data_IF_263879905869
#
_entry.id   IF_263879905869
#
_cell.length_a   1.000
_cell.length_b   1.000
_cell.length_c   1.000
_cell.angle_alpha   90.00
_cell.angle_beta   90.00
_cell.angle_gamma   90.00
#
_symmetry.space_group_name_H-M   'P 1'
#
loop_
_entity.id
_entity.type
_entity.pdbx_description
1 polymer ?
#
# COMPACT_ATOMS: atom_id res chain seq x y z
N UNK A 1 9.03 12.63 2.80
CA UNK A 1 9.74 12.06 4.20
C UNK A 1 9.07 10.35 3.87
N UNK A 2 10.24 9.57 3.85
CA UNK A 2 9.97 8.27 3.65
C UNK A 2 9.64 7.47 5.05
N UNK A 3 8.53 6.78 5.05
CA UNK A 3 8.29 5.99 6.53
C UNK A 3 8.33 4.51 6.01
N UNK A 4 8.76 3.88 6.72
CA UNK A 4 9.02 2.20 6.78
C UNK A 4 8.14 1.94 8.30
N UNK A 5 6.85 1.26 8.20
CA UNK A 5 6.03 0.58 9.55
C UNK A 5 6.65 -0.86 9.36
N UNK A 6 7.25 -1.37 10.67
CA UNK A 6 7.16 -2.72 10.73
C UNK A 6 6.27 -3.03 11.67
N UNK A 7 6.54 -4.64 12.02
CA UNK A 7 5.91 -5.55 12.95
C UNK A 7 6.33 -4.84 14.24
N UNK A 8 7.42 -4.05 15.17
CA UNK A 8 7.96 -3.42 15.53
C UNK A 8 7.64 -2.11 16.07
N UNK A 9 6.68 -1.88 15.20
CA UNK A 9 6.64 -0.56 15.42
C UNK A 9 5.26 0.07 15.90
N UNK A 10 5.89 1.02 17.25
CA UNK A 10 4.92 1.10 18.46
C UNK A 10 4.11 2.10 17.79
N UNK A 11 3.24 2.09 18.12
CA UNK A 11 1.78 3.30 17.33
C UNK A 11 1.35 4.10 18.45
N UNK A 12 2.56 5.05 19.97
CA UNK A 12 1.85 5.45 20.90
C UNK A 12 1.76 6.92 20.28
N UNK A 13 1.27 7.70 21.49
CA UNK A 13 1.10 9.31 21.38
C UNK A 13 1.57 9.94 20.18
N UNK A 14 2.71 9.88 20.64
CA UNK A 14 3.90 10.84 19.74
C UNK A 14 4.21 10.63 18.11
N UNK A 15 4.07 9.10 17.66
CA UNK A 15 4.13 8.77 16.37
C UNK A 15 2.57 8.80 15.90
N UNK A 16 1.72 8.76 16.38
CA UNK A 16 0.43 9.49 16.35
C UNK A 16 0.13 10.88 15.64
N UNK A 17 0.69 11.69 16.84
CA UNK A 17 1.02 12.76 16.38
C UNK A 17 1.62 13.62 15.47
N UNK A 18 3.12 12.31 15.36
CA UNK A 18 4.36 12.93 14.20
C UNK A 18 3.05 12.49 12.60
N UNK A 19 2.57 11.61 12.60
CA UNK A 19 1.85 10.83 11.52
C UNK A 19 0.78 11.94 11.34
N UNK A 20 0.22 12.42 11.87
CA UNK A 20 -1.15 13.74 11.89
C UNK A 20 -0.59 15.03 11.64
N UNK A 21 0.81 14.94 11.90
CA UNK A 21 1.07 16.61 11.27
C UNK A 21 1.96 16.59 10.01
N UNK A 22 2.39 14.95 9.71
CA UNK A 22 3.44 15.20 9.04
C UNK A 22 2.94 14.54 7.60
N UNK A 23 1.28 13.93 7.60
CA UNK A 23 0.85 13.21 6.32
C UNK A 23 1.18 13.51 5.19
N UNK A 24 0.69 14.89 5.11
CA UNK A 24 1.03 15.44 3.84
C UNK A 24 2.33 15.51 2.92
N UNK A 25 3.61 15.43 3.91
CA UNK A 25 5.10 15.52 3.51
C UNK A 25 5.47 13.93 3.10
N UNK A 26 4.49 12.72 3.60
CA UNK A 26 5.00 11.61 3.14
C UNK A 26 4.76 10.86 2.01
N UNK A 27 5.66 10.95 1.16
CA UNK A 27 6.32 10.57 -0.25
C UNK A 27 6.42 9.26 -0.26
N UNK A 28 6.78 7.83 0.87
CA UNK A 28 6.31 7.12 0.41
C UNK A 28 6.11 5.96 2.10
N UNK A 29 5.14 4.99 2.17
CA UNK A 29 4.96 3.99 2.42
C UNK A 29 5.28 2.31 2.59
N UNK A 30 6.25 2.12 3.67
CA UNK A 30 6.74 0.46 2.89
C UNK A 30 6.24 -0.74 4.15
N UNK A 31 5.39 -0.62 4.02
CA UNK A 31 4.51 -2.08 4.96
C UNK A 31 4.81 -3.67 5.08
N UNK A 32 5.54 -4.11 6.18
CA UNK A 32 5.86 -5.21 6.01
C UNK A 32 4.58 -6.41 6.57
N UNK A 33 3.87 -5.84 6.90
CA UNK A 33 2.86 -7.20 7.13
C UNK A 33 1.30 -6.91 7.28
N UNK A 34 0.58 -7.51 7.02
CA UNK A 34 -1.09 -7.23 7.11
C UNK A 34 -1.31 -6.95 8.89
N UNK A 35 -0.89 -7.46 9.65
CA UNK A 35 -1.22 -7.28 11.16
C UNK A 35 -1.22 -5.82 11.72
N UNK A 36 0.67 -5.33 10.83
CA UNK A 36 1.32 -4.17 11.21
C UNK A 36 -0.01 -2.70 10.34
N UNK A 37 -0.55 -3.39 9.25
CA UNK A 37 -1.09 -2.57 8.20
C UNK A 37 -2.69 -2.03 8.94
N UNK A 38 -3.12 -3.16 9.69
CA UNK A 38 -4.33 -3.27 10.59
C UNK A 38 -4.11 -2.36 11.59
N UNK A 39 -2.89 -2.64 12.14
CA UNK A 39 -2.75 -1.29 13.29
C UNK A 39 -2.78 -0.12 12.51
N UNK A 40 -2.24 0.30 11.56
CA UNK A 40 -1.82 1.28 10.99
C UNK A 40 -3.44 2.13 10.50
N UNK A 41 -4.30 1.45 9.70
CA UNK A 41 -5.53 1.55 9.46
C UNK A 41 -6.52 1.71 10.61
N UNK A 42 -6.35 1.09 11.15
CA UNK A 42 -7.23 1.59 12.89
C UNK A 42 -6.74 2.83 13.02
N UNK A 43 -5.96 3.89 12.75
CA UNK A 43 -5.73 4.51 13.63
C UNK A 43 -5.36 6.25 12.37
N UNK A 44 -5.34 5.45 10.99
CA UNK A 44 -5.08 6.35 9.96
C UNK A 44 -5.82 6.10 8.47
N UNK A 45 -6.77 6.60 7.72
CA UNK A 45 -6.97 5.61 6.49
C UNK A 45 -5.79 6.36 5.52
N UNK A 46 -5.31 5.29 4.82
CA UNK A 46 -4.73 6.53 3.74
C UNK A 46 -5.55 6.91 2.40
N UNK A 47 -6.39 8.00 2.73
CA UNK A 47 -6.59 8.94 1.85
C UNK A 47 -5.88 9.98 1.16
N UNK A 48 -6.99 11.06 0.39
CA UNK A 48 -5.78 11.91 -0.25
C UNK A 48 -5.53 13.01 1.03
N UNK A 49 -5.60 12.84 2.12
CA UNK A 49 -4.90 13.89 3.16
C UNK A 49 -3.12 13.36 3.27
N UNK A 50 -3.12 12.29 2.42
CA UNK A 50 -2.07 11.82 1.80
C UNK A 50 -1.37 12.47 0.90
N UNK A 51 -1.08 13.54 -0.07
CA UNK A 51 -1.73 14.14 -0.53
C UNK A 51 0.15 14.29 -1.36
N UNK A 52 1.17 13.87 -1.10
CA UNK A 52 1.96 13.84 -1.65
C UNK A 52 2.42 12.32 -1.94
N UNK A 53 1.43 11.26 -1.28
CA UNK A 53 2.13 10.10 -1.33
C UNK A 53 2.73 9.25 -2.62
N UNK A 54 3.58 8.82 -3.12
CA UNK A 54 4.13 8.47 -4.70
C UNK A 54 4.32 6.82 -4.82
N UNK A 55 4.53 6.61 -3.18
CA UNK A 55 4.30 4.63 -3.47
C UNK A 55 4.47 4.50 -1.97
N UNK A 56 3.73 2.97 -2.21
CA UNK A 56 3.34 2.23 -1.28
C UNK A 56 3.71 0.82 -2.11
N UNK A 57 4.27 0.20 -0.94
CA UNK A 57 4.69 -0.95 -0.51
C UNK A 57 3.77 -1.51 0.16
N UNK A 58 3.10 -2.77 0.24
CA UNK A 58 2.43 -3.55 0.75
C UNK A 58 2.78 -4.91 0.54
N UNK A 59 3.45 -5.36 2.37
CA UNK A 59 3.88 -7.01 2.04
C UNK A 59 3.44 -7.63 3.07
N UNK A 60 2.92 -8.80 2.45
CA UNK A 60 2.17 -9.99 3.30
C UNK A 60 1.05 -9.84 3.35
N UNK A 61 0.24 -9.36 2.28
CA UNK A 61 -1.16 -9.19 2.13
C UNK A 61 -2.36 -9.94 1.73
N UNK A 62 -3.52 -10.48 2.19
CA UNK A 62 -4.61 -10.96 1.79
C UNK A 62 -5.76 -10.27 0.69
N UNK A 63 -5.60 -11.13 -0.22
CA UNK A 63 -6.66 -10.29 -1.80
C UNK A 63 -7.59 -9.68 -1.63
N UNK A 64 -8.36 -10.26 0.06
CA UNK A 64 -9.77 -9.13 0.62
C UNK A 64 -9.36 -7.87 1.19
N UNK A 65 -7.68 -7.24 1.96
CA UNK A 65 -7.82 -6.61 2.31
C UNK A 65 -6.87 -5.85 1.09
N UNK A 66 -6.23 -6.03 0.44
CA UNK A 66 -6.15 -5.55 -0.92
C UNK A 66 -7.05 -4.78 -1.63
N UNK A 67 -8.03 -5.40 -2.04
CA UNK A 67 -9.19 -5.03 -2.36
C UNK A 67 -9.78 -3.61 -1.69
N UNK A 68 -9.75 -3.47 -0.61
CA UNK A 68 -10.59 -2.56 0.54
C UNK A 68 -9.09 -1.07 0.26
N UNK A 69 -7.94 -1.53 0.25
CA UNK A 69 -6.94 -0.19 0.04
C UNK A 69 -7.24 0.38 -1.24
N UNK A 70 -7.43 -0.92 -2.32
CA UNK A 70 -7.26 0.03 -3.58
C UNK A 70 -8.38 0.73 -3.64
N UNK A 71 -10.01 0.57 -3.00
CA UNK A 71 -10.55 1.75 -3.25
C UNK A 71 -9.79 3.27 -2.82
N UNK A 72 -9.35 3.07 -1.06
CA UNK A 72 -8.60 4.75 -0.90
C UNK A 72 -7.81 4.69 -1.72
N UNK A 73 -6.89 4.08 -2.06
CA UNK A 73 -5.33 4.43 -3.13
C UNK A 73 -6.17 5.14 -4.56
N UNK A 74 -7.49 4.79 -5.23
CA UNK A 74 -7.94 6.39 -6.14
C UNK A 74 -8.30 7.85 -5.31
N UNK A 75 -8.05 8.16 -4.66
CA UNK A 75 -8.42 9.27 -4.22
C UNK A 75 -6.49 10.08 -3.63
N UNK A 76 -5.82 9.24 -4.39
CA UNK A 76 -4.54 9.37 -3.92
C UNK A 76 -3.72 10.40 -5.55
N UNK A 77 -3.80 11.43 -5.35
CA UNK A 77 -3.22 12.04 -6.73
C UNK A 77 -1.82 12.14 -7.35
N UNK A 78 -0.77 11.49 -6.83
CA UNK A 78 0.24 11.46 -7.05
C UNK A 78 0.97 10.28 -6.82
N UNK A 79 -0.16 8.77 -6.27
CA UNK A 79 0.20 7.59 -6.19
C UNK A 79 1.06 7.04 -7.93
N UNK A 80 2.05 6.59 -8.04
CA UNK A 80 2.98 6.84 -9.17
C UNK A 80 3.21 5.30 -8.87
N UNK A 81 3.71 4.50 -8.00
CA UNK A 81 4.16 2.92 -7.24
C UNK A 81 2.98 2.29 -6.36
N UNK A 82 3.13 1.30 -7.08
CA UNK A 82 2.20 0.14 -6.23
C UNK A 82 3.27 -0.88 -5.95
N UNK A 83 3.54 -1.66 -4.94
CA UNK A 83 4.55 -2.88 -4.88
C UNK A 83 3.44 -4.09 -3.76
N UNK A 84 3.07 -4.72 -4.27
CA UNK A 84 2.24 -5.86 -3.46
C UNK A 84 2.81 -6.79 -3.50
N UNK A 85 3.04 -7.69 -2.11
CA UNK A 85 3.60 -8.88 -2.10
C UNK A 85 2.00 -9.50 -1.24
N UNK A 86 1.70 -10.84 -1.33
CA UNK A 86 0.39 -11.30 -1.44
C UNK A 86 0.49 -12.37 -0.49
N UNK A 87 -0.57 -12.58 0.43
CA UNK A 87 -0.28 -13.69 1.57
C UNK A 87 -1.11 -15.22 0.79
N UNK A 88 -1.65 -14.91 -0.11
CA UNK A 88 -2.61 -16.16 -0.78
C UNK A 88 -3.07 -15.57 -1.86
N UNK A 89 -3.17 -16.33 -2.60
CA UNK A 89 -4.04 -16.12 -3.78
C UNK A 89 -5.41 -16.35 -3.96
N UNK A 90 -6.45 -15.75 -4.25
CA UNK A 90 -7.99 -16.07 -4.65
C UNK A 90 -8.17 -15.58 -6.11
N UNK A 91 -8.92 -16.82 -6.50
CA UNK A 91 -9.65 -16.64 -7.98
C UNK A 91 -10.42 -15.31 -7.93
N UNK A 92 -9.93 -13.76 -7.33
CA UNK A 92 -10.61 -12.62 -7.56
C UNK A 92 -9.31 -11.54 -8.00
N UNK A 93 -8.50 -12.48 -8.62
CA UNK A 93 -6.75 -11.45 -9.10
C UNK A 93 -7.71 -10.98 -10.49
N UNK A 94 -8.42 -11.13 -10.98
CA UNK A 94 -9.15 -10.45 -12.16
C UNK A 94 -9.29 -8.92 -11.84
N UNK A 95 -10.46 -9.29 -10.60
CA UNK A 95 -11.27 -8.26 -10.49
C UNK A 95 -9.74 -6.88 -9.89
N UNK A 96 -9.37 -7.44 -9.14
CA UNK A 96 -7.96 -6.49 -8.47
C UNK A 96 -6.92 -5.81 -9.49
N UNK A 97 -6.72 -6.74 -10.48
CA UNK A 97 -5.99 -6.42 -11.86
C UNK A 97 -7.26 -4.99 -12.60
N UNK A 98 -7.67 -5.36 -12.85
CA UNK A 98 -8.88 -4.66 -12.90
C UNK A 98 -8.97 -3.00 -12.56
N UNK A 99 -9.10 -3.12 -11.18
CA UNK A 99 -9.15 -2.18 -10.46
C UNK A 99 -7.55 -1.09 -10.14
N UNK A 100 -5.97 -2.01 -10.12
CA UNK A 100 -5.13 -1.14 -10.56
C UNK A 100 -4.85 -0.68 -11.80
N UNK A 101 -5.35 -1.20 -12.81
CA UNK A 101 -5.15 -0.60 -14.14
C UNK A 101 -6.32 0.63 -14.77
N UNK A 102 -6.88 1.01 -13.16
CA UNK A 102 -7.78 2.17 -13.10
C UNK A 102 -6.65 3.08 -12.22
N UNK A 103 -6.06 2.98 -11.74
CA UNK A 103 -5.06 3.99 -11.13
C UNK A 103 -3.92 4.31 -11.87
N UNK A 104 -3.50 5.55 -12.24
CA UNK A 104 -2.90 6.24 -12.61
C UNK A 104 -1.12 5.93 -12.23
N UNK A 105 -0.93 4.50 -12.11
CA UNK A 105 0.66 4.16 -11.27
C UNK A 105 1.54 4.09 -12.74
N UNK A 106 2.33 4.43 -12.78
CA UNK A 106 3.75 4.14 -13.45
C UNK A 106 4.69 2.97 -13.30
N UNK A 107 4.65 2.77 -12.14
CA UNK A 107 5.06 0.88 -11.39
C UNK A 107 3.96 0.57 -10.61
N UNK A 108 3.92 -0.83 -11.23
CA UNK A 108 3.14 -1.91 -10.56
C UNK A 108 3.68 -3.24 -10.39
N UNK A 109 4.34 -3.65 -9.17
CA UNK A 109 4.75 -4.35 -8.76
C UNK A 109 4.26 -6.04 -7.94
N UNK A 110 3.66 -7.24 -8.48
CA UNK A 110 2.93 -7.97 -7.55
C UNK A 110 4.14 -9.52 -7.24
N UNK A 111 4.26 -9.84 -6.27
CA UNK A 111 4.79 -11.12 -5.82
C UNK A 111 3.84 -11.90 -5.55
N UNK A 112 4.39 -13.37 -5.63
CA UNK A 112 3.28 -14.13 -4.98
C UNK A 112 4.03 -15.20 -3.85
N UNK A 113 2.49 -15.57 -2.91
CA UNK A 113 3.02 -16.19 -1.75
C UNK A 113 4.46 -17.88 -2.02
N UNK A 114 3.77 -18.01 -3.29
CA UNK A 114 4.85 -19.38 -3.30
C UNK A 114 5.90 -19.00 -4.30
N UNK A 115 5.94 -17.53 -4.51
CA UNK A 115 7.35 -17.60 -5.41
C UNK A 115 7.61 -16.07 -5.37
N UNK A 116 8.17 -16.16 -3.53
CA UNK A 116 8.41 -14.48 -3.21
C UNK A 116 9.31 -13.65 -4.24
N UNK A 117 10.33 -14.45 -4.59
CA UNK A 117 11.42 -13.79 -5.69
C UNK A 117 10.58 -13.71 -7.21
N UNK A 118 9.75 -14.04 -7.55
CA UNK A 118 9.40 -14.10 -9.35
C UNK A 118 8.36 -12.52 -8.40
N UNK A 119 9.20 -11.37 -8.53
CA UNK A 119 8.02 -10.31 -8.86
C UNK A 119 8.26 -10.10 -10.23
N UNK A 120 6.35 -9.92 -10.53
CA UNK A 120 6.23 -8.92 -12.00
C UNK A 120 6.12 -8.01 -11.35
N UNK A 121 7.07 -7.27 -12.14
CA UNK A 121 6.80 -5.88 -12.50
C UNK A 121 5.92 -5.49 -13.81
N UNK A 122 4.98 -4.83 -14.04
CA UNK A 122 4.13 -4.32 -15.09
C UNK A 122 3.99 -2.99 -15.22
N UNK A 123 5.37 -2.76 -15.95
CA UNK A 123 4.97 -1.12 -16.41
C UNK A 123 3.59 -0.90 -16.36
N UNK A 124 3.04 0.02 -16.13
CA UNK A 124 1.32 0.57 -16.60
C UNK A 124 2.08 1.85 -17.48
N UNK A 125 1.71 1.64 -18.68
CA UNK A 125 1.47 3.20 -19.62
C UNK A 125 0.60 3.81 -19.03
N UNK A 126 0.77 5.09 -18.25
CA UNK A 126 -0.36 5.37 -17.94
C UNK A 126 -0.18 7.11 -19.30
#
# INVERSE_FOLDING_TARGET
MKIKISSNTIFDFHYKQFLKSNKHHIISFDIDSQSTLDKFMNLFIIDFLFSRLESLTLNSISTYKLLIILFYLKSLPYLSSLSICLNNCSHDLGDIYQIIFHLSLKYFRVALPRHPHLCITIPIAA
#
